data_IF_050329836477
#
_entry.id   IF_050329836477
#
_cell.length_a   1.000
_cell.length_b   1.000
_cell.length_c   1.000
_cell.angle_alpha   90.00
_cell.angle_beta   90.00
_cell.angle_gamma   90.00
#
_symmetry.space_group_name_H-M   'P 1'
#
loop_
_entity.id
_entity.type
_entity.pdbx_description
1 polymer ?
#
# COMPACT_ATOMS: atom_id res chain seq x y z
N UNK A 1 6.36 -16.66 0.75
CA UNK A 1 6.24 -14.89 1.39
C UNK A 1 7.57 -14.71 2.71
N UNK A 2 8.32 -13.92 2.33
CA UNK A 2 9.12 -13.75 3.65
C UNK A 2 8.73 -12.07 4.13
N UNK A 3 8.46 -12.19 5.74
CA UNK A 3 7.89 -11.43 6.24
C UNK A 3 9.92 -10.27 6.74
N UNK A 4 10.20 -9.45 6.13
CA UNK A 4 11.30 -8.55 6.49
C UNK A 4 11.27 -8.52 7.94
N UNK A 5 12.36 -9.05 8.75
CA UNK A 5 12.67 -8.78 10.28
C UNK A 5 12.29 -7.87 11.24
N UNK A 6 11.59 -8.85 11.71
CA UNK A 6 11.10 -7.46 13.52
C UNK A 6 11.40 -6.17 13.16
N UNK A 7 10.93 -5.00 12.99
CA UNK A 7 10.90 -3.87 13.30
C UNK A 7 10.66 -3.65 14.66
N UNK A 8 10.67 -4.29 15.68
CA UNK A 8 10.30 -4.11 17.21
C UNK A 8 11.22 -3.55 18.06
N UNK A 9 12.88 -3.09 17.26
CA UNK A 9 13.83 -2.55 18.24
C UNK A 9 13.91 -0.80 17.67
N UNK A 10 13.18 -0.16 17.13
CA UNK A 10 13.05 1.12 17.41
C UNK A 10 12.97 1.74 18.69
N UNK A 11 14.38 1.85 19.20
CA UNK A 11 14.15 2.21 20.71
C UNK A 11 14.20 3.92 20.54
N UNK A 12 12.76 4.27 21.56
CA UNK A 12 12.08 5.43 21.57
C UNK A 12 13.25 5.95 23.32
N UNK A 13 14.11 6.64 22.89
CA UNK A 13 14.40 6.92 23.95
C UNK A 13 14.90 8.65 23.78
N UNK A 14 14.13 9.59 24.71
CA UNK A 14 14.00 10.93 24.87
C UNK A 14 15.20 11.54 24.22
N UNK A 15 16.30 11.42 23.82
CA UNK A 15 16.90 12.34 23.10
C UNK A 15 18.33 11.36 22.10
N UNK A 16 17.56 10.34 21.75
CA UNK A 16 18.57 9.83 20.27
C UNK A 16 17.92 9.88 18.65
N UNK A 17 18.84 10.49 17.94
CA UNK A 17 17.93 10.79 16.60
C UNK A 17 17.37 9.49 16.53
N UNK A 18 16.04 9.34 15.96
CA UNK A 18 14.95 8.65 15.35
C UNK A 18 15.86 8.01 14.18
N UNK A 19 16.53 6.71 13.92
CA UNK A 19 16.95 6.16 12.78
C UNK A 19 16.04 5.12 12.25
N UNK A 20 15.12 6.40 11.05
CA UNK A 20 14.24 5.74 10.71
C UNK A 20 14.81 4.53 9.99
N UNK A 21 14.33 3.47 9.98
CA UNK A 21 14.68 2.20 9.37
C UNK A 21 14.29 2.23 7.64
N UNK A 22 14.72 2.64 6.58
CA UNK A 22 14.68 2.35 5.12
C UNK A 22 14.78 1.59 4.57
N UNK A 23 13.29 1.02 4.07
CA UNK A 23 13.14 0.02 3.69
C UNK A 23 13.50 -0.13 2.01
N UNK A 24 13.61 -0.80 1.42
CA UNK A 24 13.72 -0.91 -0.27
C UNK A 24 12.45 -0.99 -1.24
N UNK A 25 12.21 -0.34 -2.28
CA UNK A 25 10.94 -0.49 -3.05
C UNK A 25 10.82 -2.32 -3.44
N UNK A 26 9.93 -2.38 -4.01
CA UNK A 26 9.33 -3.24 -4.45
C UNK A 26 8.21 -4.19 -3.33
N UNK A 27 8.63 -3.62 -2.19
CA UNK A 27 7.86 -4.57 -0.94
C UNK A 27 6.21 -4.22 -1.09
N UNK A 28 5.09 -4.87 -0.33
CA UNK A 28 3.77 -4.51 0.01
C UNK A 28 3.88 -4.43 1.20
N UNK A 29 3.30 -3.15 1.74
CA UNK A 29 3.08 -2.89 3.02
C UNK A 29 2.44 -3.59 3.65
N UNK A 30 1.82 -4.62 4.58
CA UNK A 30 0.88 -5.01 5.09
C UNK A 30 0.37 -4.47 6.59
N UNK A 31 -0.80 -3.51 6.81
CA UNK A 31 -1.37 -3.19 8.16
C UNK A 31 -1.70 -4.33 8.91
N UNK A 32 -0.92 -4.20 10.13
CA UNK A 32 -0.94 -5.71 11.05
C UNK A 32 -1.70 -5.15 12.44
N UNK A 33 -2.47 -3.45 13.01
CA UNK A 33 -2.86 -3.30 13.73
C UNK A 33 -3.72 -2.30 13.61
N UNK A 34 -4.93 -1.43 14.48
CA UNK A 34 -6.17 -0.53 14.52
C UNK A 34 -7.40 -1.41 13.46
N UNK A 35 -8.08 -0.65 13.13
CA UNK A 35 -9.20 -0.99 12.13
C UNK A 35 -8.50 -1.34 10.82
N UNK A 36 -7.54 -1.22 10.24
CA UNK A 36 -7.19 -1.26 9.16
C UNK A 36 -6.49 -1.72 8.92
N UNK A 37 -6.44 -3.37 9.53
CA UNK A 37 -5.72 -4.55 9.74
C UNK A 37 -5.69 -5.44 8.11
N UNK A 38 -4.93 -5.97 8.13
CA UNK A 38 -4.47 -6.52 6.31
C UNK A 38 -4.93 -5.47 5.32
N UNK A 39 -5.11 -4.44 5.31
CA UNK A 39 -5.17 -3.01 4.36
C UNK A 39 -3.29 -3.51 3.54
N UNK A 40 -3.04 -3.48 2.55
CA UNK A 40 -2.06 -3.96 1.81
C UNK A 40 -1.78 -2.82 0.72
N UNK A 41 -0.34 -2.47 1.23
CA UNK A 41 -0.17 -1.71 -0.28
C UNK A 41 1.02 -1.35 -1.08
N UNK A 42 1.18 -1.58 -2.35
CA UNK A 42 2.77 -1.80 -3.10
C UNK A 42 3.32 0.12 -2.57
N UNK A 43 4.72 -0.69 -2.88
CA UNK A 43 5.60 0.48 -2.65
C UNK A 43 6.71 0.36 -3.87
N UNK A 44 6.99 1.32 -4.93
CA UNK A 44 7.23 1.26 -6.08
C UNK A 44 8.47 2.20 -5.77
N UNK A 45 9.07 2.86 -4.67
CA UNK A 45 9.93 3.50 -4.14
C UNK A 45 10.44 3.26 -2.29
N UNK A 46 11.43 3.84 -2.33
CA UNK A 46 11.84 3.44 -0.75
C UNK A 46 11.34 4.20 -0.09
N UNK A 47 11.04 3.51 0.92
CA UNK A 47 9.86 3.95 2.20
C UNK A 47 10.16 3.46 3.85
N UNK A 48 9.80 4.22 4.63
CA UNK A 48 9.47 4.23 6.19
C UNK A 48 7.91 3.80 6.75
N UNK A 49 8.29 3.03 7.72
CA UNK A 49 6.93 2.67 8.50
C UNK A 49 7.11 2.50 9.69
N UNK A 50 6.02 2.45 10.19
CA UNK A 50 5.62 2.29 11.76
C UNK A 50 5.54 0.56 11.93
N UNK A 51 5.59 0.09 13.14
CA UNK A 51 5.62 -1.28 13.90
C UNK A 51 4.46 -1.70 13.60
N UNK A 52 3.09 -0.96 13.32
CA UNK A 52 2.09 -0.95 12.74
C UNK A 52 1.90 -1.48 11.42
N UNK A 53 3.41 -1.76 10.69
CA UNK A 53 2.84 -2.41 9.15
C UNK A 53 4.29 -2.98 8.92
N UNK A 54 3.52 -3.79 8.36
CA UNK A 54 4.50 -4.82 8.06
C UNK A 54 5.28 -5.33 6.46
N UNK A 55 6.53 -4.79 6.40
CA UNK A 55 6.35 -5.20 4.66
C UNK A 55 7.19 -6.00 4.34
N UNK A 56 6.59 -7.08 2.91
CA UNK A 56 6.41 -8.34 2.47
C UNK A 56 6.89 -8.40 1.22
N UNK A 57 7.95 -9.17 0.87
CA UNK A 57 8.71 -9.56 -0.49
C UNK A 57 8.54 -11.18 -0.67
N UNK A 58 8.31 -11.53 -1.88
CA UNK A 58 8.34 -12.63 -2.17
C UNK A 58 10.06 -13.16 -2.05
N UNK A 59 10.20 -14.43 -2.03
CA UNK A 59 11.52 -14.93 -1.39
C UNK A 59 12.44 -15.08 -2.53
N UNK A 60 11.74 -15.52 -3.52
CA UNK A 60 12.86 -16.07 -4.73
C UNK A 60 12.15 -15.37 -6.33
N UNK A 61 11.48 -14.24 -6.20
CA UNK A 61 11.17 -13.36 -7.31
C UNK A 61 10.90 -11.90 -7.07
N UNK A 62 11.33 -10.79 -8.03
CA UNK A 62 11.10 -9.98 -8.02
C UNK A 62 10.18 -9.49 -8.16
N UNK A 63 9.01 -8.86 -7.67
CA UNK A 63 7.28 -8.25 -8.24
C UNK A 63 7.65 -7.36 -8.58
N UNK A 64 6.89 -7.70 -9.77
CA UNK A 64 6.47 -6.25 -11.08
C UNK A 64 5.17 -5.16 -9.92
N UNK A 65 4.57 -4.39 -10.84
CA UNK A 65 3.62 -3.65 -9.99
C UNK A 65 2.53 -4.35 -10.02
N UNK A 66 1.97 -5.04 -11.40
CA UNK A 66 0.80 -5.70 -11.58
C UNK A 66 0.79 -7.07 -10.68
N UNK A 67 1.42 -7.68 -10.64
CA UNK A 67 1.54 -8.85 -9.66
C UNK A 67 1.43 -8.25 -8.07
N UNK A 68 2.09 -7.55 -8.02
CA UNK A 68 2.24 -6.66 -6.63
C UNK A 68 0.87 -6.27 -5.71
N UNK A 69 0.19 -5.45 -6.93
CA UNK A 69 -1.34 -5.31 -6.65
C UNK A 69 -2.03 -6.45 -6.53
N UNK A 70 -1.70 -7.88 -7.40
CA UNK A 70 -2.79 -8.63 -7.18
C UNK A 70 -2.39 -9.32 -5.56
N UNK A 71 -1.23 -9.88 -5.55
CA UNK A 71 -0.86 -10.01 -3.99
C UNK A 71 -1.39 -9.16 -2.93
N UNK A 72 -1.14 -7.72 -3.01
CA UNK A 72 -1.67 -7.10 -1.97
C UNK A 72 -3.34 -7.25 -2.08
N UNK A 73 -4.59 -7.44 -2.82
CA UNK A 73 -5.97 -7.74 -2.69
C UNK A 73 -6.22 -9.03 -2.27
N UNK A 74 -5.34 -9.74 -2.49
CA UNK A 74 -5.36 -11.60 -2.00
C UNK A 74 -4.69 -10.95 -0.05
N UNK A 75 -3.81 -10.60 -0.06
CA UNK A 75 -3.52 -10.28 1.35
C UNK A 75 -4.71 -10.04 2.28
N UNK A 76 -5.20 -8.43 1.23
CA UNK A 76 -6.14 -7.82 2.23
C UNK A 76 -7.45 -8.57 2.68
N UNK A 77 -7.46 -9.71 1.59
CA UNK A 77 -9.03 -10.51 2.00
C UNK A 77 -8.77 -11.35 3.15
N UNK A 78 -7.75 -11.09 3.74
CA UNK A 78 -7.27 -12.33 4.85
C UNK A 78 -7.68 -11.31 5.99
N UNK A 79 -7.77 -9.77 5.70
CA UNK A 79 -7.44 -8.56 6.82
C UNK A 79 -8.65 -9.20 7.60
N UNK A 80 -10.01 -9.59 7.36
CA UNK A 80 -11.24 -9.69 7.40
C UNK A 80 -11.35 -10.88 8.43
N UNK A 81 -10.22 -11.64 8.67
CA UNK A 81 -9.93 -12.66 9.82
C UNK A 81 -9.53 -12.51 11.16
N UNK A 82 -8.92 -11.12 10.91
CA UNK A 82 -8.54 -10.42 12.15
C UNK A 82 -9.20 -9.16 12.56
N UNK A 83 -9.22 -8.59 13.95
CA UNK A 83 -9.66 -8.31 14.32
C UNK A 83 -8.99 -7.21 15.84
N UNK A 84 -9.02 -6.20 16.11
CA UNK A 84 -8.55 -5.74 17.15
C UNK A 84 -7.73 -6.23 18.33
N UNK A 85 -8.77 -7.17 18.83
CA UNK A 85 -8.52 -8.01 19.86
C UNK A 85 -7.59 -9.67 19.30
N UNK A 86 -7.41 -9.77 17.90
CA UNK A 86 -6.96 -10.65 17.24
C UNK A 86 -6.22 -9.96 16.07
N UNK A 87 -5.18 -9.41 16.39
CA UNK A 87 -4.36 -8.93 15.64
C UNK A 87 -3.07 -9.32 14.56
N UNK A 88 -2.86 -9.30 13.39
CA UNK A 88 -2.18 -9.97 12.65
C UNK A 88 -0.87 -9.55 12.71
N UNK A 89 -0.16 -10.46 13.64
CA UNK A 89 1.55 -9.85 13.85
C UNK A 89 2.24 -10.91 13.18
N UNK A 90 3.51 -10.43 13.35
CA UNK A 90 4.48 -11.24 12.17
C UNK A 90 4.26 -12.76 12.28
N UNK A 91 4.04 -13.03 13.78
CA UNK A 91 3.80 -14.62 14.33
C UNK A 91 2.86 -15.11 13.77
N UNK A 92 1.74 -14.49 13.27
CA UNK A 92 0.92 -15.32 12.74
C UNK A 92 0.54 -14.85 11.15
N UNK A 93 1.06 -13.88 10.81
CA UNK A 93 1.15 -13.83 8.91
C UNK A 93 2.16 -14.94 8.40
N UNK A 94 3.30 -15.73 9.08
CA UNK A 94 4.07 -16.65 8.49
C UNK A 94 2.93 -17.99 8.95
N UNK A 95 1.87 -18.07 9.62
CA UNK A 95 0.90 -19.24 9.26
C UNK A 95 0.00 -19.09 8.30
N UNK A 96 -0.13 -17.82 7.99
CA UNK A 96 -1.55 -17.66 7.29
C UNK A 96 -1.27 -18.33 5.75
N UNK A 97 -2.10 -18.75 5.30
CA UNK A 97 -2.52 -18.79 4.07
C UNK A 97 -3.20 -18.65 3.02
N UNK A 98 -2.89 -18.24 1.64
CA UNK A 98 -4.37 -17.61 0.59
C UNK A 98 -4.01 -18.86 -0.49
N UNK A 99 -4.91 -18.27 -1.76
CA UNK A 99 -5.10 -19.41 -2.62
C UNK A 99 -4.37 -18.84 -3.68
N UNK A 100 -3.25 -18.79 -4.29
CA UNK A 100 -3.41 -18.56 -5.43
C UNK A 100 -3.32 -18.85 -6.65
N UNK A 101 -3.20 -18.52 -8.24
CA UNK A 101 -3.20 -18.87 -9.38
C UNK A 101 -1.75 -19.86 -9.56
N UNK A 102 -1.89 -21.12 -9.91
CA UNK A 102 -1.18 -21.93 -10.30
C UNK A 102 -0.78 -22.03 -11.76
N UNK A 103 0.51 -22.27 -12.54
CA UNK A 103 0.33 -23.37 -13.75
C UNK A 103 0.57 -24.31 -13.50
N UNK A 104 0.87 -24.86 -14.92
CA UNK A 104 0.39 -26.67 -15.27
C UNK A 104 1.57 -26.96 -14.15
N UNK A 105 2.71 -26.70 -13.98
CA UNK A 105 3.81 -27.21 -13.21
C UNK A 105 3.40 -27.22 -11.48
N UNK A 106 1.66 -26.62 -11.02
CA UNK A 106 1.94 -26.15 -9.82
C UNK A 106 2.41 -25.02 -9.32
N UNK A 107 3.22 -24.86 -9.70
CA UNK A 107 4.07 -23.09 -9.50
C UNK A 107 3.01 -21.96 -9.34
N UNK A 108 3.14 -20.90 -8.49
CA UNK A 108 2.58 -19.25 -8.95
C UNK A 108 2.51 -18.92 -9.86
N UNK A 109 1.62 -19.29 -10.61
CA UNK A 109 1.56 -18.34 -12.08
C UNK A 109 1.22 -16.86 -11.77
N UNK A 110 2.67 -16.13 -12.03
CA UNK A 110 2.86 -14.41 -11.80
C UNK A 110 2.53 -14.00 -12.92
N UNK A 111 2.35 -14.32 -13.97
CA UNK A 111 1.93 -13.98 -15.49
C UNK A 111 0.69 -13.52 -15.36
N UNK A 112 -0.37 -14.53 -15.05
CA UNK A 112 -1.50 -14.58 -14.96
C UNK A 112 -1.89 -13.84 -13.80
N UNK A 113 -1.27 -13.67 -12.91
CA UNK A 113 -1.65 -12.52 -11.96
C UNK A 113 -1.30 -11.41 -11.93
N UNK A 114 -0.43 -10.75 -12.58
CA UNK A 114 -0.05 -9.57 -13.40
C UNK A 114 -0.98 -8.85 -14.74
N UNK A 115 -1.31 -10.21 -15.27
CA UNK A 115 -2.44 -9.87 -16.70
C UNK A 115 -3.96 -8.98 -15.92
N UNK A 116 -4.45 -10.35 -14.87
CA UNK A 116 -5.51 -9.91 -14.34
C UNK A 116 -5.38 -8.58 -13.30
N UNK A 117 -4.46 -8.20 -13.15
CA UNK A 117 -4.42 -7.10 -12.47
C UNK A 117 -4.46 -5.90 -13.20
N UNK A 118 -3.44 -5.75 -14.71
CA UNK A 118 -3.36 -5.23 -15.44
C UNK A 118 -4.97 -5.05 -16.13
N UNK A 119 -5.79 -5.57 -16.58
CA UNK A 119 -6.85 -5.77 -16.94
C UNK A 119 -7.59 -5.42 -15.95
N UNK A 120 -8.11 -5.58 -14.62
CA UNK A 120 -8.67 -4.97 -14.02
C UNK A 120 -8.57 -3.20 -13.71
N UNK A 121 -7.18 -2.76 -13.60
CA UNK A 121 -6.96 -1.73 -13.84
C UNK A 121 -7.35 -0.79 -15.27
N UNK A 122 -7.23 -1.35 -15.95
CA UNK A 122 -7.74 -1.02 -16.99
C UNK A 122 -8.97 -0.88 -16.98
N UNK A 123 -9.44 -1.31 -17.22
CA UNK A 123 -11.30 -1.42 -16.75
C UNK A 123 -11.65 -0.81 -16.40
N UNK A 124 -11.25 -0.37 -14.97
CA UNK A 124 -11.24 0.60 -13.87
C UNK A 124 -10.96 2.08 -14.15
N UNK A 125 -9.96 2.10 -15.44
CA UNK A 125 -9.62 3.38 -15.75
C UNK A 125 -10.79 3.97 -17.15
N UNK A 126 -11.13 3.02 -17.68
CA UNK A 126 -11.88 3.07 -18.48
C UNK A 126 -13.81 3.98 -18.13
N UNK A 127 -13.86 2.71 -17.13
CA UNK A 127 -15.13 3.42 -16.37
C UNK A 127 -15.25 5.00 -15.91
N UNK A 128 -13.83 5.20 -15.43
CA UNK A 128 -13.07 6.66 -14.86
C UNK A 128 -13.32 7.97 -15.53
N UNK A 129 -12.87 7.44 -16.64
CA UNK A 129 -12.72 8.41 -18.17
C UNK A 129 -13.98 8.66 -18.51
N UNK A 130 -14.63 7.68 -18.52
CA UNK A 130 -16.44 7.94 -19.40
C UNK A 130 -17.37 8.89 -17.83
N UNK A 131 -16.95 8.82 -16.63
CA UNK A 131 -17.66 9.15 -15.76
C UNK A 131 -17.20 10.79 -15.63
N UNK A 132 -15.76 11.20 -15.88
CA UNK A 132 -14.98 12.27 -16.48
C UNK A 132 -15.78 13.00 -17.39
N UNK A 133 -15.65 12.28 -18.29
CA UNK A 133 -16.42 12.87 -19.68
C UNK A 133 -17.39 13.61 -19.78
N UNK A 134 -18.67 12.37 -18.84
CA UNK A 134 -19.79 12.95 -18.96
C UNK A 134 -20.04 14.05 -17.79
N UNK A 135 -19.34 14.05 -16.36
CA UNK A 135 -19.17 15.25 -16.01
C UNK A 135 -18.56 16.52 -16.45
N UNK A 136 -17.41 16.70 -17.33
CA UNK A 136 -17.33 18.04 -17.60
C UNK A 136 -17.90 18.26 -18.81
N UNK A 137 -19.16 17.01 -19.40
CA UNK A 137 -19.70 17.63 -20.50
C UNK A 137 -21.12 17.86 -19.83
N UNK A 138 -21.68 18.12 -18.61
CA UNK A 138 -22.31 18.67 -17.77
C UNK A 138 -21.93 19.81 -17.18
N UNK A 139 -20.89 19.81 -17.02
CA UNK A 139 -20.51 21.58 -16.68
C UNK A 139 -20.06 22.65 -17.45
N UNK A 140 -20.74 22.36 -18.89
CA UNK A 140 -20.05 23.33 -19.67
C UNK A 140 -18.79 23.32 -20.18
N UNK A 141 -18.49 24.89 -20.67
CA UNK A 141 -16.83 25.18 -20.71
C UNK A 141 -17.02 25.94 -19.58
N UNK A 142 -16.10 25.59 -18.66
CA UNK A 142 -15.11 26.17 -17.52
C UNK A 142 -14.77 27.00 -17.54
N UNK A 143 -15.91 28.51 -17.33
CA UNK A 143 -15.05 29.79 -17.20
C UNK A 143 -13.70 29.84 -17.17
N UNK A 144 -12.60 30.66 -17.73
CA UNK A 144 -10.88 30.94 -16.91
C UNK A 144 -11.11 30.78 -15.55
N UNK A 145 -10.89 30.32 -14.67
CA UNK A 145 -10.72 29.99 -13.45
C UNK A 145 -9.40 31.42 -13.28
N UNK A 146 -9.46 32.53 -12.64
CA UNK A 146 -8.94 33.61 -13.20
C UNK A 146 -7.68 33.16 -12.09
N UNK A 147 -6.38 33.47 -12.63
CA UNK A 147 -4.76 33.29 -11.75
C UNK A 147 -5.02 33.77 -10.69
N UNK A 148 -4.83 32.77 -9.60
CA UNK A 148 -4.81 33.47 -8.78
C UNK A 148 -3.72 34.18 -8.05
N UNK A 149 -3.37 34.90 -7.78
CA UNK A 149 -2.07 35.96 -7.67
C UNK A 149 -1.36 35.31 -6.68
N UNK A 150 0.02 34.95 -6.91
CA UNK A 150 0.75 34.62 -6.08
C UNK A 150 0.80 34.90 -4.76
N UNK A 151 0.62 33.94 -3.78
CA UNK A 151 0.47 35.01 -2.41
C UNK A 151 1.98 34.53 -1.89
N UNK A 152 2.54 35.06 -0.87
CA UNK A 152 3.66 34.86 -0.22
C UNK A 152 3.50 34.17 1.36
N UNK A 153 3.55 32.32 1.31
CA UNK A 153 3.28 32.05 1.99
C UNK A 153 3.97 32.03 3.23
N UNK A 154 4.08 32.27 4.74
CA UNK A 154 4.29 32.64 5.77
C UNK A 154 3.61 31.48 6.82
N UNK A 155 4.65 30.74 7.61
CA UNK A 155 4.09 30.26 8.79
C UNK A 155 2.86 31.17 9.75
N UNK A 156 1.97 30.78 10.05
CA UNK A 156 1.43 31.40 11.02
C UNK A 156 1.08 30.54 12.42
N UNK A 157 1.34 29.67 12.66
CA UNK A 157 1.19 28.98 13.26
C UNK A 157 2.65 28.40 13.93
N UNK A 158 2.85 28.53 15.64
CA UNK A 158 4.08 27.97 16.29
C UNK A 158 3.44 26.90 17.38
N UNK A 159 3.31 26.11 17.66
CA UNK A 159 3.55 25.32 18.20
C UNK A 159 4.61 25.60 19.86
N UNK A 160 3.85 26.32 20.60
CA UNK A 160 5.10 26.71 21.54
C UNK A 160 4.81 25.43 22.26
N UNK A 161 5.46 24.41 22.54
CA UNK A 161 5.75 23.11 23.78
C UNK A 161 4.79 23.64 24.98
N UNK A 162 4.25 22.53 25.12
CA UNK A 162 3.31 22.26 26.37
C UNK A 162 3.50 20.76 27.15
#
# INVERSE_FOLDING_TARGET
>A
MQAIEDNSKVGYGPNEPIEHKLFDKGSICVVNNGSAIGYSYYQPKQFTCTHDVNPLTLRDHEMNEDEALFLAQMIRQQGDCFIYARKWRPSRMVSSQFLLPVDSAGNPDYAYMAEYARQKREAMLAKYRTYVGARIAELGEVAEIPALDEKEWKPIFYFEHV
#
